data_IF_626241937220
#
_entry.id   IF_626241937220
#
_cell.length_a   1.000
_cell.length_b   1.000
_cell.length_c   1.000
_cell.angle_alpha   90.00
_cell.angle_beta   90.00
_cell.angle_gamma   90.00
#
_symmetry.space_group_name_H-M   'P 1'
#
loop_
_entity.id
_entity.type
_entity.pdbx_description
1 polymer ?
#
# COMPACT_ATOMS: atom_id res chain seq x y z
N UNK A 1 -17.31 -4.00 2.82
CA UNK A 1 -16.07 -4.25 3.43
C UNK A 1 -16.21 -4.76 4.96
N UNK A 2 -15.57 -5.63 5.82
CA UNK A 2 -15.77 -6.01 7.26
C UNK A 2 -14.65 -5.25 7.84
N UNK A 3 -14.82 -4.56 9.41
CA UNK A 3 -13.79 -3.83 10.09
C UNK A 3 -13.95 -4.59 11.42
N UNK A 4 -12.77 -4.62 11.88
CA UNK A 4 -12.34 -5.10 13.19
C UNK A 4 -11.72 -4.36 13.88
N UNK A 5 -11.51 -4.39 15.36
CA UNK A 5 -11.15 -3.91 16.30
C UNK A 5 -9.22 -4.60 16.26
N UNK A 6 -8.46 -3.57 15.69
CA UNK A 6 -6.61 -4.25 16.24
C UNK A 6 -6.36 -3.95 17.40
N UNK A 7 -6.14 -5.45 18.02
CA UNK A 7 -5.95 -5.76 18.96
C UNK A 7 -6.16 -5.07 20.63
N UNK A 8 -5.57 -4.99 21.43
CA UNK A 8 -6.38 -4.12 22.26
C UNK A 8 -6.09 -2.34 22.07
N UNK A 9 -5.60 -1.92 20.63
CA UNK A 9 -5.75 -0.27 20.14
C UNK A 9 -7.15 0.02 19.78
N UNK A 10 -7.34 1.65 20.12
CA UNK A 10 -8.95 1.38 19.68
C UNK A 10 -9.11 2.00 17.71
N UNK A 11 -8.03 1.57 17.60
CA UNK A 11 -8.11 1.53 16.56
C UNK A 11 -9.10 0.70 15.43
N UNK A 12 -10.27 0.98 14.86
CA UNK A 12 -11.55 -0.26 13.89
C UNK A 12 -10.93 -0.14 11.97
N UNK A 13 -10.15 -1.14 12.18
CA UNK A 13 -9.14 -1.53 10.45
C UNK A 13 -10.36 -2.61 9.65
N UNK A 14 -9.87 -2.29 8.21
CA UNK A 14 -10.64 -3.65 7.58
C UNK A 14 -9.55 -4.58 7.80
N UNK A 15 -10.33 -5.35 7.28
CA UNK A 15 -9.93 -7.07 7.42
C UNK A 15 -8.70 -7.33 6.46
N UNK A 16 -8.99 -6.32 5.48
CA UNK A 16 -7.63 -6.56 4.58
C UNK A 16 -6.89 -5.35 4.32
N UNK A 17 -5.38 -5.17 4.39
CA UNK A 17 -4.67 -4.01 3.63
C UNK A 17 -4.02 -4.01 2.67
N UNK A 18 -3.56 -2.63 2.35
CA UNK A 18 -3.35 -2.69 1.13
C UNK A 18 -1.71 -2.20 0.99
N UNK A 19 -0.66 -3.06 0.59
CA UNK A 19 0.64 -3.04 1.05
C UNK A 19 1.12 -2.10 0.02
N UNK A 20 2.25 -1.32 0.02
CA UNK A 20 2.42 0.20 -0.86
C UNK A 20 3.75 -0.38 -1.47
N UNK A 21 4.76 -1.34 -0.56
CA UNK A 21 6.04 -2.07 -1.25
C UNK A 21 6.17 -1.46 -2.62
N UNK A 22 5.38 -1.91 -3.53
CA UNK A 22 5.57 -1.48 -5.07
C UNK A 22 4.91 -0.04 -5.49
N UNK A 23 4.72 1.01 -4.97
CA UNK A 23 4.48 2.03 -5.22
C UNK A 23 5.66 3.15 -4.97
N UNK A 24 6.27 3.17 -6.29
CA UNK A 24 7.17 4.24 -5.63
C UNK A 24 7.87 4.59 -7.35
N UNK A 25 9.35 4.87 -8.19
CA UNK A 25 9.89 5.77 -9.16
C UNK A 25 10.59 4.66 -9.79
N UNK A 26 10.08 3.11 -9.46
CA UNK A 26 11.04 2.12 -10.36
C UNK A 26 12.86 2.45 -11.39
N UNK A 27 12.90 3.34 -10.72
CA UNK A 27 14.44 3.69 -10.71
C UNK A 27 15.78 4.10 -10.44
N UNK A 28 15.65 3.16 -9.57
CA UNK A 28 16.94 3.49 -7.79
C UNK A 28 16.86 2.08 -7.15
N UNK A 29 18.67 2.22 -6.21
CA UNK A 29 18.30 1.20 -5.74
C UNK A 29 17.94 0.57 -4.23
N UNK A 30 16.83 1.24 -3.93
CA UNK A 30 15.86 1.31 -3.14
C UNK A 30 14.53 -0.04 -3.17
N UNK A 31 14.37 -0.46 -2.05
CA UNK A 31 13.34 -1.34 -2.25
C UNK A 31 12.07 -0.83 -2.98
N UNK A 32 11.45 -0.02 -3.08
CA UNK A 32 10.61 0.85 -3.51
C UNK A 32 10.92 1.36 -5.27
N UNK A 33 12.07 1.07 -5.47
CA UNK A 33 12.57 1.38 -6.85
C UNK A 33 13.15 -0.18 -7.91
N UNK A 34 12.16 -0.94 -7.85
CA UNK A 34 12.29 -2.27 -8.55
C UNK A 34 11.68 -1.79 -10.26
N UNK A 35 11.95 -2.51 -10.93
CA UNK A 35 11.90 -2.51 -12.16
C UNK A 35 10.33 -3.02 -12.22
N UNK A 36 9.65 -3.27 -11.40
CA UNK A 36 8.26 -3.77 -11.35
C UNK A 36 7.44 -2.78 -10.57
N UNK A 37 8.08 -1.97 -10.03
CA UNK A 37 6.87 -0.97 -9.12
C UNK A 37 6.52 -0.31 -10.30
N UNK A 38 5.20 0.34 -9.43
CA UNK A 38 4.33 1.63 -10.36
C UNK A 38 4.60 2.95 -9.79
N UNK A 39 4.37 4.03 -10.93
CA UNK A 39 4.64 5.18 -10.37
C UNK A 39 3.19 5.74 -9.82
N UNK A 40 2.90 7.31 -9.50
CA UNK A 40 2.27 7.61 -8.70
C UNK A 40 0.60 7.74 -9.26
N UNK A 41 0.68 7.95 -10.82
CA UNK A 41 -0.91 7.51 -10.97
C UNK A 41 -1.44 6.43 -11.24
N UNK A 42 -0.50 5.29 -11.62
CA UNK A 42 -1.33 3.72 -11.57
C UNK A 42 -1.45 3.96 -10.17
N UNK A 43 -0.72 4.01 -8.97
CA UNK A 43 -0.80 4.09 -7.44
C UNK A 43 -2.14 4.57 -7.37
N UNK A 44 -2.67 5.54 -7.67
CA UNK A 44 -3.72 6.25 -7.49
C UNK A 44 -5.08 5.45 -8.32
N UNK A 45 -4.94 5.15 -8.82
CA UNK A 45 -6.02 4.14 -9.65
C UNK A 45 -6.24 2.93 -8.69
N UNK A 46 -4.94 2.76 -8.21
CA UNK A 46 -5.43 1.19 -7.66
C UNK A 46 -6.27 1.59 -5.70
N UNK A 47 -5.45 2.54 -5.50
CA UNK A 47 -5.81 3.25 -4.11
C UNK A 47 -7.41 4.04 -4.19
N UNK A 48 -7.98 4.00 -5.42
CA UNK A 48 -9.22 4.75 -5.89
C UNK A 48 -10.39 3.99 -5.39
#
# INVERSE_FOLDING_TARGET
MQYQKLGKSDLNVSQFALGCMGFGKGSGSNVNDRSWTVGQEQANEVIK
#
